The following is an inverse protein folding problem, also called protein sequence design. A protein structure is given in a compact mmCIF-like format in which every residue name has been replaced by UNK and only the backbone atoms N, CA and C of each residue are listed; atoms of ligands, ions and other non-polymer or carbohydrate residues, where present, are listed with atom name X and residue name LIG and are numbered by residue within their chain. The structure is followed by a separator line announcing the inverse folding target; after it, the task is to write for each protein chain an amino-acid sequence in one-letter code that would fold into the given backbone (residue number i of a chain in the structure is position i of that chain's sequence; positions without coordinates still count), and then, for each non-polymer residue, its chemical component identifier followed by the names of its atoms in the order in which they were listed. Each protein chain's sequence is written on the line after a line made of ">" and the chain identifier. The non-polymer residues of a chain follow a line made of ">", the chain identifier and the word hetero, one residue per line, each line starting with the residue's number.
data_IF_018383051223
#
_entry.id   IF_018383051223
#
_cell.length_a   1.000
_cell.length_b   1.000
_cell.length_c   1.000
_cell.angle_alpha   90.00
_cell.angle_beta   90.00
_cell.angle_gamma   90.00
#
_symmetry.space_group_name_H-M   'P 1'
#
loop_
_entity.id
_entity.type
_entity.pdbx_description
1 polymer ?
#
# COMPACT_ATOMS: atom_id res chain seq x y z
N UNK A 1 32.18 -1.89 19.82
CA UNK A 1 32.06 -2.74 20.76
C UNK A 1 31.35 -1.15 21.68
N UNK A 2 30.00 -1.82 21.93
CA UNK A 2 30.19 -0.57 23.04
C UNK A 2 30.56 -0.41 23.85
N UNK A 3 30.49 0.98 24.85
CA UNK A 3 31.62 1.22 25.57
C UNK A 3 31.03 0.87 26.50
N UNK A 4 31.34 0.18 27.16
CA UNK A 4 30.48 -0.62 28.51
C UNK A 4 30.38 0.39 29.60
N UNK A 5 31.15 1.47 29.71
CA UNK A 5 31.13 2.04 31.08
C UNK A 5 30.32 3.86 30.65
N UNK A 6 29.09 3.69 29.26
CA UNK A 6 28.91 5.02 29.28
C UNK A 6 27.50 4.84 29.46
N UNK A 7 26.94 3.90 29.45
CA UNK A 7 25.49 3.63 29.19
C UNK A 7 24.63 3.02 30.41
N UNK A 8 23.79 4.01 31.14
CA UNK A 8 23.56 3.15 32.62
C UNK A 8 22.36 1.65 32.46
N UNK A 9 21.60 2.41 31.39
CA UNK A 9 20.54 1.88 30.56
C UNK A 9 19.81 1.64 29.56
N UNK A 10 19.24 0.84 29.56
CA UNK A 10 19.29 0.54 27.72
C UNK A 10 17.35 0.95 27.39
N UNK A 11 16.99 1.63 26.63
CA UNK A 11 15.67 1.48 26.46
C UNK A 11 15.06 0.69 25.12
N UNK A 12 13.99 0.01 24.73
CA UNK A 12 13.05 -0.66 23.81
C UNK A 12 11.73 0.24 23.77
N UNK A 13 11.35 0.33 22.88
CA UNK A 13 10.29 1.21 22.75
C UNK A 13 9.63 1.05 20.86
N UNK A 14 8.29 1.21 20.91
CA UNK A 14 7.44 1.59 19.30
C UNK A 14 8.29 2.60 18.71
N UNK A 15 8.62 2.39 17.73
CA UNK A 15 9.05 3.69 16.48
C UNK A 15 7.94 3.79 15.72
N UNK A 16 7.99 5.33 15.74
CA UNK A 16 6.82 6.29 14.73
C UNK A 16 7.46 6.15 13.11
N UNK A 17 6.85 6.15 12.23
CA UNK A 17 6.86 6.38 10.53
C UNK A 17 8.40 7.46 10.74
N UNK A 18 8.06 8.50 11.34
CA UNK A 18 8.31 9.76 11.31
C UNK A 18 9.67 9.17 11.72
N UNK A 19 10.10 9.27 12.81
CA UNK A 19 11.32 8.10 13.31
C UNK A 19 12.38 7.01 12.32
N UNK A 20 11.32 6.15 12.16
CA UNK A 20 12.19 5.48 10.73
C UNK A 20 12.52 6.13 9.49
N UNK A 21 12.11 7.28 9.28
CA UNK A 21 12.47 8.01 8.08
C UNK A 21 13.89 8.93 8.58
N UNK A 22 13.71 9.47 9.67
CA UNK A 22 14.62 10.34 10.30
C UNK A 22 16.36 9.43 10.54
N UNK A 23 15.71 8.40 10.50
CA UNK A 23 16.74 7.47 10.92
C UNK A 23 17.83 6.82 9.62
N UNK A 24 16.74 7.09 8.48
CA UNK A 24 17.46 6.31 7.20
C UNK A 24 17.51 7.57 6.36
N UNK A 25 16.75 8.55 6.04
CA UNK A 25 16.79 9.86 5.43
C UNK A 25 18.70 10.60 5.76
N UNK A 26 19.12 10.94 4.27
CA UNK A 26 20.36 11.69 4.66
C UNK A 26 20.21 13.00 3.43
N UNK A 27 20.79 13.88 3.85
CA UNK A 27 20.77 15.06 2.62
C UNK A 27 21.69 15.43 2.03
N UNK A 28 21.60 15.42 1.15
CA UNK A 28 23.09 15.36 0.02
C UNK A 28 22.76 17.33 -0.63
N UNK A 29 24.54 17.37 -0.82
CA UNK A 29 24.96 19.05 -0.94
C UNK A 29 23.74 19.33 -2.04
N UNK A 30 23.25 18.77 -2.79
CA UNK A 30 22.49 19.03 -4.17
C UNK A 30 20.35 19.60 -3.10
N UNK A 31 20.16 19.36 -2.08
CA UNK A 31 19.17 19.40 -0.98
C UNK A 31 18.37 18.53 -1.14
N UNK A 32 18.51 17.16 -2.02
CA UNK A 32 17.87 15.93 -2.49
C UNK A 32 18.40 15.11 -1.27
N UNK A 33 16.99 14.77 -0.43
CA UNK A 33 16.78 13.49 0.67
C UNK A 33 16.76 12.34 0.05
N UNK A 34 18.01 11.80 0.51
CA UNK A 34 18.28 10.10 -0.14
C UNK A 34 17.72 9.34 1.11
N UNK A 35 16.96 7.91 1.21
CA UNK A 35 17.02 6.78 2.35
C UNK A 35 15.56 6.13 1.64
N UNK A 36 14.86 5.96 0.75
CA UNK A 36 14.21 5.41 0.35
C UNK A 36 14.51 4.74 -0.62
N UNK A 37 14.12 3.39 -0.88
CA UNK A 37 14.02 2.16 -1.28
C UNK A 37 12.93 2.36 -2.47
N UNK A 38 13.00 2.50 -3.98
CA UNK A 38 11.89 2.87 -4.65
C UNK A 38 11.52 1.23 -5.81
N UNK A 39 13.03 0.97 -6.12
CA UNK A 39 12.83 0.16 -6.95
C UNK A 39 13.16 -1.51 -6.56
N UNK A 40 12.45 -2.57 -6.78
CA UNK A 40 12.64 -3.77 -6.36
C UNK A 40 14.03 -4.55 -6.87
N UNK A 41 15.11 -3.45 -7.86
CA UNK A 41 16.23 -4.19 -8.36
C UNK A 41 17.39 -4.15 -6.93
N UNK A 42 18.26 -5.06 -7.79
CA UNK A 42 19.53 -5.63 -6.80
C UNK A 42 20.67 -5.24 -7.27
N UNK A 43 21.09 -6.57 -8.19
CA UNK A 43 23.08 -5.96 -8.91
C UNK A 43 22.17 -5.94 -10.87
N UNK A 44 22.50 -5.24 -11.41
CA UNK A 44 22.82 -5.23 -12.06
C UNK A 44 23.56 -6.83 -12.95
N UNK A 45 22.78 -7.44 -13.52
CA UNK A 45 23.43 -9.20 -14.57
C UNK A 45 24.74 -8.84 -15.02
N UNK A 46 25.26 -8.13 -15.64
CA UNK A 46 26.65 -7.84 -16.31
C UNK A 46 27.34 -6.97 -15.85
N UNK A 47 27.22 -6.29 -14.85
CA UNK A 47 28.39 -5.45 -14.36
C UNK A 47 28.57 -5.83 -13.10
N UNK A 48 27.30 -6.61 -11.98
CA UNK A 48 27.93 -7.14 -10.62
C UNK A 48 27.46 -5.70 -10.39
N UNK A 49 27.10 -4.37 -10.72
CA UNK A 49 26.82 -3.06 -9.80
C UNK A 49 25.73 -3.08 -9.06
N UNK A 50 25.53 -2.68 -7.66
CA UNK A 50 24.17 -2.52 -7.33
C UNK A 50 23.18 -0.94 -8.20
N UNK A 51 21.93 -1.61 -8.14
CA UNK A 51 21.67 -0.81 -8.84
C UNK A 51 20.82 0.54 -8.66
N UNK A 52 20.49 1.10 -9.05
CA UNK A 52 20.12 2.55 -8.51
C UNK A 52 19.09 2.54 -7.47
N UNK A 53 18.82 3.34 -6.40
CA UNK A 53 17.40 3.65 -5.84
C UNK A 53 17.09 1.69 -5.35
N UNK A 54 17.58 0.67 -5.50
CA UNK A 54 17.42 -0.29 -5.55
C UNK A 54 17.84 -0.90 -3.63
N UNK A 55 17.72 -2.03 -3.45
CA UNK A 55 18.05 -2.83 -2.56
C UNK A 55 19.63 -2.85 -1.82
N UNK A 56 20.39 -2.45 -2.73
CA UNK A 56 21.80 -2.19 -2.18
C UNK A 56 22.56 -0.95 -2.67
N UNK A 57 21.28 -0.20 -3.02
CA UNK A 57 21.99 0.94 -3.68
C UNK A 57 23.38 1.81 -2.98
N UNK A 58 24.29 2.09 -3.60
CA UNK A 58 25.47 2.70 -2.61
C UNK A 58 24.90 4.02 -2.31
N UNK A 59 24.27 4.86 -2.88
CA UNK A 59 23.64 6.38 -2.43
C UNK A 59 23.05 6.14 -0.73
N UNK A 60 22.29 5.42 -0.94
CA UNK A 60 21.58 4.89 0.65
C UNK A 60 22.26 4.31 1.57
N UNK A 61 23.05 3.17 1.16
CA UNK A 61 23.18 2.42 2.39
C UNK A 61 24.83 2.58 2.23
N UNK A 62 25.66 3.48 1.20
CA UNK A 62 27.43 3.75 1.36
C UNK A 62 27.76 2.82 0.50
N UNK A 63 28.73 3.17 0.38
CA UNK A 63 30.20 2.81 -0.62
C UNK A 63 30.23 1.07 -0.59
N UNK A 64 30.60 0.19 -1.58
CA UNK A 64 31.16 -0.81 -1.58
C UNK A 64 32.25 -0.97 -1.14
N UNK A 65 33.20 -0.70 -1.52
CA UNK A 65 34.85 -0.35 -1.26
C UNK A 65 34.92 1.12 -0.99
N UNK A 66 35.81 1.00 0.16
CA UNK A 66 35.88 2.46 1.10
C UNK A 66 36.71 3.07 0.48
N UNK A 67 36.22 4.44 0.71
CA UNK A 67 37.00 5.47 -0.36
C UNK A 67 36.23 5.53 -1.88
N UNK A 68 35.69 4.99 -2.59
CA UNK A 68 35.00 4.71 -3.74
C UNK A 68 34.24 4.77 -4.32
N UNK A 69 33.82 6.20 -4.84
CA UNK A 69 31.77 6.46 -4.95
C UNK A 69 31.89 4.99 -6.30
N UNK A 70 30.40 5.03 -6.72
CA UNK A 70 29.86 4.37 -8.12
C UNK A 70 30.70 4.36 -9.00
N UNK A 71 30.87 5.92 -9.45
CA UNK A 71 31.29 6.44 -10.62
C UNK A 71 33.10 5.58 -10.69
N UNK A 72 33.64 5.22 -9.85
CA UNK A 72 35.06 5.01 -9.74
C UNK A 72 36.10 6.22 -9.34
N UNK A 73 35.30 6.99 -8.92
CA UNK A 73 36.05 7.93 -8.41
C UNK A 73 37.03 7.66 -6.83
N UNK A 74 37.65 7.64 -6.48
CA UNK A 74 38.43 7.82 -5.25
C UNK A 74 39.02 8.67 -5.01
N UNK A 75 38.70 8.74 -3.03
CA UNK A 75 39.19 10.00 -2.24
C UNK A 75 39.69 9.04 -1.07
N UNK A 76 40.94 9.95 -0.32
CA UNK A 76 41.57 9.12 0.71
C UNK A 76 41.01 9.68 1.94
N UNK A 77 40.16 8.57 2.87
CA UNK A 77 39.43 8.90 3.81
C UNK A 77 40.28 9.65 5.02
N UNK A 78 39.91 10.91 5.69
CA UNK A 78 40.46 11.36 6.36
C UNK A 78 41.11 12.90 5.94
N UNK A 79 41.80 13.03 4.70
CA UNK A 79 41.50 14.53 4.09
C UNK A 79 41.11 15.54 4.62
N UNK A 80 41.15 16.47 5.51
CA UNK A 80 40.42 17.43 6.08
C UNK A 80 40.46 18.83 5.41
N UNK A 81 40.46 18.36 4.03
CA UNK A 81 40.21 19.56 2.83
C UNK A 81 38.85 19.79 3.09
N UNK A 82 38.36 20.62 2.92
CA UNK A 82 37.14 21.55 2.63
C UNK A 82 36.14 20.50 1.31
N UNK A 83 36.69 19.13 0.73
CA UNK A 83 35.86 19.32 -0.27
C UNK A 83 34.62 17.86 -0.54
N UNK A 84 33.39 18.51 -1.39
CA UNK A 84 32.32 17.85 -0.92
C UNK A 84 32.27 16.31 -0.24
N UNK A 85 31.85 16.24 0.76
CA UNK A 85 31.97 14.62 1.55
C UNK A 85 31.71 13.35 0.27
N UNK A 86 31.14 14.14 -0.56
CA UNK A 86 29.45 13.38 -1.15
C UNK A 86 30.20 13.25 -2.65
N UNK A 87 29.87 12.50 -3.36
CA UNK A 87 30.01 12.66 -5.06
C UNK A 87 29.60 13.51 -6.00
N UNK A 88 29.83 14.19 -6.74
CA UNK A 88 28.89 15.51 -7.00
C UNK A 88 28.12 14.85 -8.64
N UNK A 89 28.57 13.47 -8.95
CA UNK A 89 27.94 13.24 -9.91
C UNK A 89 27.16 11.90 -9.38
N UNK A 90 27.65 11.04 -8.53
CA UNK A 90 26.21 9.73 -8.30
C UNK A 90 25.69 9.87 -6.77
N UNK A 91 26.52 11.26 -6.00
CA UNK A 91 25.89 10.98 -4.89
C UNK A 91 26.54 10.59 -3.63
N UNK A 92 27.35 9.08 -4.08
CA UNK A 92 27.89 8.47 -3.01
C UNK A 92 29.03 8.82 -2.31
N UNK A 93 28.24 9.16 -0.94
CA UNK A 93 29.11 9.28 0.42
C UNK A 93 30.29 8.90 0.36
N UNK A 94 31.66 9.44 0.34
CA UNK A 94 33.18 8.83 0.70
C UNK A 94 33.96 8.57 1.63
N UNK A 95 33.14 7.52 2.27
CA UNK A 95 33.27 6.51 4.07
C UNK A 95 33.85 5.27 3.95
N UNK A 96 33.78 4.88 4.85
CA UNK A 96 34.22 3.23 4.75
C UNK A 96 33.20 2.40 4.68
N UNK A 97 33.23 1.67 3.81
CA UNK A 97 32.35 0.21 3.50
C UNK A 97 31.44 -0.55 4.84
N UNK A 98 32.10 -0.34 5.84
CA UNK A 98 31.82 -0.96 7.23
C UNK A 98 30.06 -0.15 7.35
N UNK A 99 30.11 1.34 7.11
CA UNK A 99 29.16 1.69 7.10
C UNK A 99 27.79 1.33 6.56
N UNK A 100 27.90 0.42 5.94
CA UNK A 100 26.54 -0.63 5.33
C UNK A 100 26.00 -0.98 5.85
N UNK A 101 26.49 -1.35 7.07
CA UNK A 101 26.05 -2.64 8.07
C UNK A 101 25.43 -1.92 9.33
N UNK A 102 25.33 -0.55 9.41
CA UNK A 102 24.73 0.40 10.62
C UNK A 102 23.72 1.60 9.78
N UNK A 103 23.91 1.82 8.63
CA UNK A 103 23.30 2.69 7.75
C UNK A 103 22.03 1.98 7.62
N UNK A 104 20.84 2.64 7.75
CA UNK A 104 19.08 1.97 7.74
C UNK A 104 18.84 2.67 6.31
N UNK A 105 18.03 2.09 5.67
CA UNK A 105 16.90 2.25 4.50
C UNK A 105 15.32 2.17 4.88
N UNK A 106 14.72 2.72 4.01
CA UNK A 106 13.38 2.48 4.16
C UNK A 106 12.02 2.45 3.19
N UNK A 107 11.26 1.62 2.92
CA UNK A 107 10.36 1.81 1.90
C UNK A 107 8.90 2.76 2.32
N UNK A 108 8.22 3.31 1.49
CA UNK A 108 7.10 3.58 1.65
C UNK A 108 6.24 2.77 1.19
N UNK A 109 5.21 2.94 2.12
CA UNK A 109 3.94 2.00 2.13
C UNK A 109 2.95 2.82 1.18
N UNK A 110 2.73 2.56 0.30
CA UNK A 110 1.66 2.84 -0.60
C UNK A 110 0.05 3.13 0.76
N UNK A 111 -0.19 2.10 1.54
CA UNK A 111 -1.12 1.95 2.55
C UNK A 111 -0.32 1.69 3.83
N UNK A 112 -1.18 1.95 4.85
CA UNK A 112 -0.70 1.62 6.73
C UNK A 112 -0.75 -0.14 6.31
N UNK A 113 0.52 -0.68 7.08
CA UNK A 113 0.22 -2.10 7.49
C UNK A 113 0.39 -2.40 8.78
N UNK A 114 -0.43 -2.97 9.51
CA UNK A 114 -0.31 -3.70 10.96
C UNK A 114 1.39 -4.99 10.94
N UNK A 115 1.86 -4.40 11.78
CA UNK A 115 3.09 -5.18 12.34
C UNK A 115 2.64 -6.46 12.76
N UNK A 116 2.61 -7.85 12.32
CA UNK A 116 2.15 -9.20 12.59
C UNK A 116 2.56 -9.30 14.38
N UNK A 117 3.96 -8.89 15.22
CA UNK A 117 3.83 -8.98 16.75
C UNK A 117 2.84 -8.65 17.20
N UNK A 118 2.01 -7.37 16.98
CA UNK A 118 0.96 -6.93 17.68
C UNK A 118 -0.54 -7.15 17.44
N UNK A 119 -0.30 -7.89 16.07
CA UNK A 119 -1.77 -8.70 15.90
C UNK A 119 -1.81 -10.09 16.41
N UNK A 120 -0.82 -10.96 15.73
CA UNK A 120 -0.95 -12.25 15.88
C UNK A 120 -0.69 -12.85 17.49
N UNK A 121 0.28 -11.94 17.93
CA UNK A 121 0.81 -12.79 19.34
C UNK A 121 -0.25 -12.74 19.88
N UNK A 122 -0.62 -14.04 21.03
CA UNK A 122 -1.35 -14.44 22.11
C UNK A 122 -1.00 -13.47 23.53
N UNK A 123 -1.35 -12.72 24.41
CA UNK A 123 -2.85 -12.05 23.65
C UNK A 123 -2.48 -10.78 22.79
N UNK A 124 -3.25 -10.59 21.91
CA UNK A 124 -3.20 -9.97 20.86
C UNK A 124 -3.14 -8.08 21.21
N UNK A 125 -1.76 -7.67 21.24
CA UNK A 125 -1.84 -6.11 21.88
C UNK A 125 -2.85 -5.18 20.92
N UNK A 126 -3.48 -5.34 19.64
CA UNK A 126 -4.13 -4.98 19.05
C UNK A 126 -5.58 -4.92 19.45
N UNK A 127 -5.90 -6.08 19.29
CA UNK A 127 -7.54 -6.88 19.60
C UNK A 127 -7.36 -6.05 21.59
N UNK A 128 -6.66 -6.46 22.19
CA UNK A 128 -7.31 -6.20 23.42
C UNK A 128 -6.86 -4.18 23.44
N UNK A 129 -6.50 -3.54 23.26
CA UNK A 129 -6.59 -2.37 22.91
C UNK A 129 -7.96 -1.72 22.00
N UNK A 130 -8.17 -2.20 21.08
CA UNK A 130 -9.40 -2.11 20.50
C UNK A 130 -11.05 -2.76 21.05
N UNK A 131 -10.64 -3.58 22.12
CA UNK A 131 -11.47 -4.39 22.48
C UNK A 131 -12.30 -5.10 21.76
N UNK A 132 -11.62 -6.05 20.90
CA UNK A 132 -12.42 -6.74 19.62
C UNK A 132 -11.95 -8.51 19.38
N UNK A 133 -12.47 -9.13 19.50
CA UNK A 133 -11.87 -10.36 18.82
C UNK A 133 -10.98 -10.23 18.23
N UNK A 134 -10.12 -11.39 18.60
CA UNK A 134 -8.82 -11.35 17.53
C UNK A 134 -8.97 -11.75 15.84
N UNK A 135 -10.11 -13.13 15.75
CA UNK A 135 -10.69 -13.49 14.51
C UNK A 135 -11.54 -12.12 13.82
N UNK A 136 -12.33 -11.38 14.27
CA UNK A 136 -12.76 -10.88 13.37
C UNK A 136 -11.62 -9.38 12.75
N UNK A 137 -11.14 -9.26 14.22
CA UNK A 137 -9.48 -7.92 13.58
C UNK A 137 -9.03 -8.82 12.33
N UNK A 138 -8.07 -10.16 12.38
CA UNK A 138 -7.89 -10.82 11.37
C UNK A 138 -8.50 -10.96 10.27
N UNK A 139 -9.52 -11.04 10.16
CA UNK A 139 -10.69 -10.97 9.24
C UNK A 139 -10.45 -9.49 8.19
N UNK A 140 -10.19 -8.93 8.87
CA UNK A 140 -10.32 -7.21 8.62
C UNK A 140 -8.68 -6.77 7.86
N UNK A 141 -7.90 -7.40 8.65
CA UNK A 141 -5.87 -7.25 8.37
C UNK A 141 -5.86 -8.05 7.18
N UNK A 142 -6.38 -9.06 6.66
CA UNK A 142 -5.83 -10.11 5.69
C UNK A 142 -7.02 -10.07 4.49
N UNK A 143 -7.94 -9.27 4.52
CA UNK A 143 -8.92 -9.11 3.14
C UNK A 143 -9.39 -10.08 2.65
N UNK A 144 -9.65 -11.15 4.18
CA UNK A 144 -10.43 -12.34 3.90
C UNK A 144 -11.66 -12.15 2.87
N UNK A 145 -12.19 -10.89 3.61
CA UNK A 145 -13.78 -10.76 3.46
C UNK A 145 -14.20 -10.54 1.63
N UNK A 146 -12.86 -10.05 1.36
CA UNK A 146 -12.93 -9.51 -0.54
C UNK A 146 -12.60 -10.79 -0.93
N UNK A 147 -12.18 -11.54 -1.03
CA UNK A 147 -11.32 -12.87 -1.91
C UNK A 147 -12.84 -13.53 -2.14
N UNK A 148 -13.74 -13.76 -1.27
CA UNK A 148 -14.68 -14.29 -1.68
C UNK A 148 -15.70 -13.57 -2.50
N UNK A 149 -16.22 -14.12 -4.15
CA UNK A 149 -17.48 -14.09 -4.81
C UNK A 149 -17.26 -12.74 -5.92
N UNK A 150 -16.79 -13.03 -6.56
CA UNK A 150 -17.63 -12.56 -7.89
C UNK A 150 -19.30 -13.34 -8.68
N UNK A 151 -20.02 -12.60 -8.19
CA UNK A 151 -21.30 -13.30 -8.52
C UNK A 151 -22.09 -11.92 -9.20
N UNK A 152 -22.14 -12.32 -10.92
CA UNK A 152 -22.60 -11.78 -11.57
C UNK A 152 -24.02 -10.96 -11.18
N UNK A 153 -23.58 -9.13 -11.53
CA UNK A 153 -24.85 -8.63 -11.26
C UNK A 153 -25.67 -8.31 -12.60
N UNK A 154 -26.45 -9.67 -13.01
CA UNK A 154 -27.55 -9.57 -14.21
C UNK A 154 -28.42 -8.99 -13.21
N UNK A 155 -29.13 -7.53 -12.99
CA UNK A 155 -30.11 -7.23 -12.53
C UNK A 155 -30.71 -5.85 -12.86
N UNK A 156 -30.71 -5.38 -13.83
CA UNK A 156 -31.43 -4.00 -14.36
C UNK A 156 -30.17 -3.03 -14.27
N UNK A 157 -29.62 -2.95 -15.28
CA UNK A 157 -29.19 -1.59 -16.01
C UNK A 157 -29.53 -1.44 -17.21
N UNK A 158 -30.10 -0.66 -17.94
CA UNK A 158 -30.14 -1.07 -19.39
C UNK A 158 -29.01 -0.42 -19.80
N UNK A 159 -28.06 -1.21 -20.08
CA UNK A 159 -26.79 -1.35 -21.25
C UNK A 159 -26.81 -2.05 -21.73
N UNK A 160 -25.76 -2.10 -23.23
CA UNK A 160 -25.11 -2.83 -23.79
C UNK A 160 -24.45 -3.83 -23.36
N UNK A 161 -23.98 -4.86 -22.88
CA UNK A 161 -22.86 -5.21 -22.04
C UNK A 161 -22.27 -6.16 -23.15
N UNK A 162 -20.97 -6.13 -23.13
CA UNK A 162 -20.18 -6.79 -23.96
C UNK A 162 -19.20 -8.33 -22.66
N UNK A 163 -19.69 -9.45 -23.16
CA UNK A 163 -19.52 -9.89 -21.97
C UNK A 163 -17.68 -11.17 -22.76
N UNK A 164 -16.46 -11.04 -21.85
CA UNK A 164 -15.65 -11.85 -22.80
C UNK A 164 -15.46 -13.18 -22.15
N UNK A 165 -16.38 -13.50 -21.08
CA UNK A 165 -16.60 -14.81 -20.47
C UNK A 165 -17.93 -15.62 -21.03
N UNK A 166 -18.18 -15.83 -21.46
CA UNK A 166 -19.34 -17.04 -22.28
C UNK A 166 -18.88 -18.66 -21.39
N UNK A 167 -19.52 -18.87 -20.37
CA UNK A 167 -19.40 -20.16 -19.97
C UNK A 167 -19.61 -21.48 -20.56
N UNK A 168 -20.51 -20.96 -21.56
CA UNK A 168 -21.44 -22.20 -22.59
C UNK A 168 -20.64 -22.34 -24.19
N UNK A 169 -19.37 -23.20 -23.76
CA UNK A 169 -19.14 -23.79 -25.04
C UNK A 169 -18.09 -24.71 -24.47
N UNK A 170 -18.65 -25.88 -23.55
CA UNK A 170 -18.40 -27.06 -23.49
C UNK A 170 -20.02 -28.16 -24.00
N UNK A 171 -19.33 -28.91 -24.87
CA UNK A 171 -20.21 -29.63 -25.52
C UNK A 171 -20.95 -30.52 -24.18
N UNK A 172 -22.62 -30.64 -24.82
CA UNK A 172 -23.56 -32.14 -24.28
C UNK A 172 -24.33 -31.87 -23.46
N UNK A 173 -25.70 -32.20 -23.99
CA UNK A 173 -26.99 -33.33 -23.93
C UNK A 173 -27.01 -33.22 -22.32
N UNK A 174 -28.65 -33.06 -22.78
CA UNK A 174 -30.29 -32.89 -21.59
C UNK A 174 -30.10 -31.21 -20.83
N UNK A 175 -31.53 -30.61 -21.26
CA UNK A 175 -32.06 -29.79 -20.72
C UNK A 175 -32.87 -30.57 -19.54
N UNK A 176 -32.75 -30.06 -18.56
CA UNK A 176 -32.96 -29.64 -17.66
C UNK A 176 -33.16 -28.14 -16.42
N UNK A 177 -33.83 -27.39 -17.11
CA UNK A 177 -34.20 -25.96 -16.66
C UNK A 177 -34.49 -26.19 -14.98
N UNK A 178 -33.40 -26.21 -13.86
CA UNK A 178 -34.20 -25.81 -12.84
C UNK A 178 -33.91 -24.27 -12.82
N UNK A 179 -34.98 -23.53 -13.00
CA UNK A 179 -35.42 -22.39 -12.42
C UNK A 179 -35.47 -22.07 -10.58
N UNK A 180 -34.40 -22.56 -10.05
CA UNK A 180 -34.69 -21.51 -8.68
C UNK A 180 -33.94 -20.25 -8.21
N UNK A 181 -34.90 -19.44 -8.87
CA UNK A 181 -35.34 -18.01 -8.87
C UNK A 181 -35.32 -17.44 -7.39
N UNK A 182 -34.55 -17.95 -6.45
CA UNK A 182 -35.02 -17.18 -4.75
C UNK A 182 -33.49 -16.88 -4.00
N UNK A 183 -32.77 -16.52 -5.24
CA UNK A 183 -31.67 -15.00 -4.68
C UNK A 183 -32.12 -14.21 -4.71
N UNK A 184 -32.86 -13.29 -3.91
CA UNK A 184 -33.14 -11.43 -3.72
C UNK A 184 -31.74 -10.91 -3.77
N UNK A 185 -31.27 -11.31 -4.91
CA UNK A 185 -30.27 -10.26 -5.10
C UNK A 185 -30.34 -8.70 -4.66
N UNK A 186 -29.54 -8.59 -3.63
CA UNK A 186 -29.81 -7.10 -2.93
C UNK A 186 -28.18 -6.55 -3.65
N UNK A 187 -28.87 -5.28 -4.77
CA UNK A 187 -27.55 -4.70 -5.02
C UNK A 187 -26.53 -3.75 -4.19
N UNK A 188 -25.53 -4.09 -4.55
CA UNK A 188 -24.24 -3.52 -3.64
C UNK A 188 -24.39 -2.20 -3.59
N UNK A 189 -24.45 -1.26 -2.40
CA UNK A 189 -24.11 0.36 -2.52
C UNK A 189 -23.15 0.69 -2.82
N UNK A 190 -23.34 1.77 -3.24
CA UNK A 190 -22.53 3.12 -3.89
C UNK A 190 -22.15 4.16 -2.71
N UNK A 191 -20.96 4.58 -2.11
CA UNK A 191 -21.14 5.37 -1.29
C UNK A 191 -19.60 6.63 -2.06
N UNK A 192 -20.06 7.65 -1.78
CA UNK A 192 -18.83 8.61 -2.15
C UNK A 192 -17.96 9.12 -1.22
N UNK A 193 -18.08 8.58 -0.07
CA UNK A 193 -17.40 8.71 1.29
C UNK A 193 -17.23 7.66 2.45
N UNK A 194 -16.39 7.51 3.02
CA UNK A 194 -16.33 6.77 4.21
C UNK A 194 -16.93 6.99 5.41
N UNK A 195 -17.30 8.10 5.68
CA UNK A 195 -18.89 8.89 6.57
C UNK A 195 -20.05 8.10 6.41
N UNK A 196 -20.43 8.30 5.08
CA UNK A 196 -22.02 7.93 4.64
C UNK A 196 -22.30 6.13 4.52
N UNK A 197 -20.97 5.83 4.23
CA UNK A 197 -20.87 4.14 4.42
C UNK A 197 -20.81 3.84 5.92
N UNK A 198 -20.31 3.93 6.96
CA UNK A 198 -20.07 4.33 8.59
C UNK A 198 -22.00 4.79 8.96
N UNK A 199 -22.14 5.60 8.40
CA UNK A 199 -23.71 5.91 8.63
C UNK A 199 -24.68 5.22 8.72
N UNK A 200 -24.71 4.57 7.31
CA UNK A 200 -25.69 3.60 6.97
C UNK A 200 -25.55 2.57 7.91
N UNK A 201 -23.85 2.00 7.85
CA UNK A 201 -24.06 1.13 8.81
C UNK A 201 -24.75 0.89 10.52
N UNK A 202 -24.41 2.46 10.49
CA UNK A 202 -25.13 2.70 12.09
C UNK A 202 -26.66 2.92 12.06
N UNK A 203 -27.08 3.33 11.10
CA UNK A 203 -28.60 2.86 10.44
C UNK A 203 -29.15 1.93 10.65
N UNK A 204 -28.11 0.76 10.56
CA UNK A 204 -28.42 -0.55 10.17
C UNK A 204 -28.57 -1.18 8.78
N UNK A 205 -28.73 -0.41 7.91
CA UNK A 205 -28.92 -0.13 6.76
C UNK A 205 -28.09 -1.46 5.70
N UNK A 206 -26.79 -1.68 6.62
CA UNK A 206 -25.67 -2.54 5.85
C UNK A 206 -24.84 -3.40 6.74
N UNK A 207 -25.12 -4.64 7.16
CA UNK A 207 -23.97 -5.71 7.70
C UNK A 207 -22.24 -4.60 7.96
N UNK A 208 -21.91 -5.10 8.82
CA UNK A 208 -20.32 -4.89 8.62
C UNK A 208 -19.05 -5.69 7.59
N UNK A 209 -20.15 -6.89 7.13
CA UNK A 209 -19.52 -7.89 5.84
C UNK A 209 -19.82 -7.57 4.85
N UNK A 210 -20.74 -6.98 4.57
CA UNK A 210 -21.46 -6.82 3.45
C UNK A 210 -20.76 -5.92 2.38
N UNK A 211 -20.68 -6.35 1.30
CA UNK A 211 -19.93 -5.90 0.39
C UNK A 211 -20.18 -4.52 -0.39
N UNK A 212 -19.42 -3.14 -1.03
CA UNK A 212 -19.81 -1.95 -0.97
C UNK A 212 -19.17 -1.21 -1.82
N UNK A 213 -19.29 -0.29 -2.90
CA UNK A 213 -18.74 0.36 -3.80
C UNK A 213 -18.11 1.92 -2.90
N UNK A 214 -17.16 1.90 -2.45
CA UNK A 214 -16.41 2.89 -1.93
C UNK A 214 -15.64 4.28 -3.11
N UNK A 215 -16.27 5.09 -3.36
CA UNK A 215 -15.38 6.09 -4.21
C UNK A 215 -14.07 5.89 -4.13
N UNK A 216 -12.86 6.36 -4.56
CA UNK A 216 -12.09 6.47 -4.21
C UNK A 216 -11.04 7.53 -4.58
N UNK A 217 -10.70 8.61 -3.67
CA UNK A 217 -10.28 9.94 -3.65
C UNK A 217 -8.73 9.57 -4.19
N UNK A 218 -8.40 10.24 -5.16
CA UNK A 218 -6.98 10.41 -5.80
C UNK A 218 -6.07 11.14 -4.81
N UNK A 219 -5.09 10.40 -4.78
CA UNK A 219 -3.48 11.39 -4.87
C UNK A 219 -2.43 10.27 -5.19
N UNK A 220 -2.87 8.75 -5.42
CA UNK A 220 -2.03 7.66 -5.75
C UNK A 220 -2.50 7.15 -7.61
N UNK A 221 -1.90 7.50 -8.06
CA UNK A 221 -1.41 6.77 -9.65
C UNK A 221 -0.95 5.61 -9.32
N UNK A 222 -1.96 4.14 -9.11
CA UNK A 222 -1.16 2.79 -9.13
C UNK A 222 -2.68 1.91 -9.09
N UNK A 223 -3.74 2.21 -10.32
CA UNK A 223 -3.99 0.95 -10.62
C UNK A 223 -3.79 0.84 -12.19
N UNK A 224 -2.47 0.60 -12.52
CA UNK A 224 -1.81 0.53 -13.59
C UNK A 224 -2.16 -1.66 -13.51
N UNK A 225 -2.64 -2.20 -13.22
CA UNK A 225 -3.09 -3.60 -14.16
C UNK A 225 -3.45 -3.77 -15.36
N UNK A 226 -2.49 -4.44 -16.07
CA UNK A 226 -2.93 -4.23 -17.61
C UNK A 226 -3.77 -5.56 -17.85
N UNK A 227 -4.87 -5.28 -16.69
CA UNK A 227 -5.83 -6.26 -16.75
C UNK A 227 -6.98 -6.08 -17.75
N UNK A 228 -7.61 -7.12 -18.89
CA UNK A 228 -8.94 -6.52 -19.69
C UNK A 228 -10.20 -6.58 -18.48
N UNK A 229 -10.78 -5.57 -18.39
CA UNK A 229 -12.16 -5.47 -17.67
C UNK A 229 -12.92 -6.61 -18.01
N UNK A 230 -13.70 -7.32 -16.61
CA UNK A 230 -14.45 -8.33 -16.96
C UNK A 230 -16.06 -7.63 -17.79
N UNK A 231 -16.09 -6.85 -17.35
CA UNK A 231 -17.37 -6.44 -17.90
C UNK A 231 -17.89 -4.76 -18.18
N UNK A 232 -17.82 -4.61 -18.92
CA UNK A 232 -18.15 -3.13 -19.35
C UNK A 232 -19.60 -2.48 -19.78
N UNK A 233 -20.00 -1.82 -19.01
CA UNK A 233 -21.71 -1.10 -19.01
C UNK A 233 -21.17 0.14 -19.45
N UNK A 234 -22.40 0.44 -20.95
CA UNK A 234 -22.48 1.56 -21.46
C UNK A 234 -23.68 2.08 -20.70
N UNK A 235 -23.92 3.26 -20.24
CA UNK A 235 -25.17 4.20 -20.13
C UNK A 235 -25.64 4.93 -21.07
N UNK A 236 -27.02 5.19 -21.48
CA UNK A 236 -27.47 5.80 -22.60
C UNK A 236 -27.02 7.51 -22.46
N UNK A 237 -26.45 7.72 -21.65
CA UNK A 237 -25.88 9.11 -20.85
C UNK A 237 -24.37 8.84 -21.75
N UNK A 238 -23.35 8.17 -22.41
CA UNK A 238 -22.75 7.84 -22.93
C UNK A 238 -21.11 8.03 -21.99
N UNK A 239 -21.32 7.67 -20.51
CA UNK A 239 -20.87 7.01 -19.43
C UNK A 239 -20.51 5.22 -19.32
N UNK A 240 -19.34 4.90 -19.15
CA UNK A 240 -19.68 3.24 -19.10
C UNK A 240 -18.50 3.31 -17.89
N UNK A 241 -19.35 2.17 -17.65
CA UNK A 241 -18.48 1.13 -16.25
C UNK A 241 -17.67 0.23 -16.96
N UNK A 242 -16.18 0.43 -16.02
CA UNK A 242 -15.54 -0.68 -16.54
C UNK A 242 -15.48 -1.65 -15.26
N UNK A 243 -15.85 -2.65 -14.84
CA UNK A 243 -15.85 -3.67 -14.01
C UNK A 243 -14.76 -4.59 -14.33
N UNK A 244 -13.94 -4.27 -12.84
CA UNK A 244 -12.47 -5.23 -12.73
C UNK A 244 -12.99 -6.12 -11.51
N UNK A 245 -12.05 -7.21 -10.97
CA UNK A 245 -12.37 -8.37 -10.20
C UNK A 245 -12.43 -7.56 -8.46
N UNK A 246 -11.56 -6.45 -8.70
CA UNK A 246 -11.85 -5.26 -7.01
C UNK A 246 -12.33 -4.14 -7.13
N UNK A 247 -12.15 -3.32 -8.39
CA UNK A 247 -12.63 -2.10 -8.49
C UNK A 247 -13.25 -1.93 -10.30
N UNK A 248 -14.39 -0.70 -10.01
CA UNK A 248 -15.19 -0.11 -11.12
C UNK A 248 -14.35 0.90 -11.09
N UNK A 249 -14.05 1.33 -12.90
CA UNK A 249 -13.85 2.55 -13.45
C UNK A 249 -14.71 2.92 -13.93
N UNK A 250 -15.28 4.49 -13.92
CA UNK A 250 -15.98 5.21 -13.95
C UNK A 250 -15.76 6.12 -15.57
N UNK A 251 -16.12 6.28 -16.60
CA UNK A 251 -15.35 6.95 -17.61
C UNK A 251 -15.92 7.78 -18.73
N UNK A 252 -16.10 8.89 -19.16
CA UNK A 252 -17.07 9.86 -20.19
C UNK A 252 -16.61 9.50 -21.31
N UNK A 253 -17.81 9.64 -22.30
CA UNK A 253 -17.40 9.27 -23.85
C UNK A 253 -16.38 9.56 -24.29
N UNK A 254 -15.25 10.53 -23.73
CA UNK A 254 -13.73 11.06 -24.20
C UNK A 254 -13.24 9.90 -23.80
N UNK A 255 -13.47 8.95 -23.11
CA UNK A 255 -12.46 7.96 -22.40
C UNK A 255 -11.71 8.49 -21.00
N UNK A 256 -12.11 9.57 -20.85
CA UNK A 256 -11.45 10.18 -19.39
C UNK A 256 -11.85 9.58 -18.21
N UNK A 257 -10.63 9.73 -16.94
CA UNK A 257 -11.24 8.93 -16.15
C UNK A 257 -12.30 10.16 -15.28
N UNK A 258 -13.23 9.33 -15.39
CA UNK A 258 -14.54 10.42 -14.00
C UNK A 258 -14.12 9.93 -12.51
N UNK A 259 -14.39 8.71 -12.09
CA UNK A 259 -14.10 8.26 -10.76
C UNK A 259 -14.09 6.80 -11.01
N UNK A 260 -13.37 6.54 -9.39
CA UNK A 260 -13.10 4.83 -9.32
C UNK A 260 -13.58 4.65 -8.02
N UNK A 261 -13.77 3.42 -8.02
CA UNK A 261 -14.92 2.77 -7.16
C UNK A 261 -14.37 1.46 -7.00
N UNK A 262 -14.04 1.00 -5.13
CA UNK A 262 -13.07 0.23 -4.94
C UNK A 262 -13.98 -0.77 -4.21
N UNK A 263 -14.21 -2.01 -4.42
CA UNK A 263 -15.01 -2.56 -3.55
C UNK A 263 -14.46 -2.92 -2.54
N UNK A 264 -15.10 -2.84 -1.31
CA UNK A 264 -14.46 -3.16 0.08
C UNK A 264 -15.96 -3.27 0.97
N UNK A 265 -15.98 -2.87 2.70
CA UNK A 265 -16.70 -3.48 3.21
C UNK A 265 -16.52 -2.38 4.52
N UNK A 266 -17.78 -2.38 5.48
CA UNK A 266 -18.10 -1.41 6.09
C UNK A 266 -16.73 -1.45 7.36
N UNK A 267 -16.48 -2.42 7.90
CA UNK A 267 -15.65 -3.06 9.07
C UNK A 267 -13.69 -2.53 8.24
N UNK A 268 -13.70 -2.44 7.14
CA UNK A 268 -12.62 -2.46 6.47
C UNK A 268 -12.44 -0.86 6.38
N UNK A 269 -13.42 -0.11 6.19
CA UNK A 269 -13.33 1.46 6.68
C UNK A 269 -13.32 2.00 7.77
N UNK A 270 -13.42 1.24 8.62
CA UNK A 270 -13.83 1.62 9.68
C UNK A 270 -12.40 1.20 10.89
N UNK A 271 -11.52 0.25 10.51
CA UNK A 271 -10.54 -0.08 11.02
C UNK A 271 -9.02 0.69 10.36
N UNK A 272 -9.40 1.26 8.82
CA UNK A 272 -8.34 2.02 8.12
C UNK A 272 -8.22 3.46 8.49
N UNK A 273 -9.67 3.77 9.26
CA UNK A 273 -9.80 5.02 9.54
C UNK A 273 -9.83 5.24 11.48
N UNK A 274 -9.50 4.22 12.02
CA UNK A 274 -9.09 4.52 13.92
C UNK A 274 -7.65 4.14 13.64
N UNK A 275 -7.01 3.43 12.26
CA UNK A 275 -5.40 3.44 12.55
C UNK A 275 -4.78 4.99 11.76
N UNK A 276 -5.32 5.68 11.17
CA UNK A 276 -5.51 6.89 10.44
C UNK A 276 -5.21 7.88 11.63
N UNK A 277 -6.78 8.24 12.54
CA UNK A 277 -6.79 8.76 13.66
C UNK A 277 -6.11 8.57 14.65
N UNK A 278 -5.54 7.18 14.66
CA UNK A 278 -4.52 6.96 15.84
C UNK A 278 -3.04 7.36 15.62
N UNK A 279 -2.72 7.18 14.40
CA UNK A 279 -1.28 7.31 13.65
C UNK A 279 -1.20 9.18 13.73
N UNK A 280 -2.74 10.13 13.68
CA UNK A 280 -2.81 11.24 13.25
C UNK A 280 -2.57 12.13 15.18
N UNK A 281 -3.09 11.12 16.07
CA UNK A 281 -3.27 11.27 17.54
C UNK A 281 -1.52 11.28 17.85
N UNK A 282 -1.25 10.33 17.41
CA UNK A 282 0.46 10.06 17.71
C UNK A 282 1.17 11.38 17.50
N UNK A 283 1.21 11.21 16.17
CA UNK A 283 1.85 12.67 15.57
C UNK A 283 1.44 14.04 16.41
N UNK A 284 0.54 14.47 16.51
CA UNK A 284 0.35 15.21 17.56
C UNK A 284 0.89 15.52 18.87
N UNK A 285 0.83 14.47 19.87
CA UNK A 285 1.82 14.12 21.12
C UNK A 285 2.61 14.06 21.00
N UNK A 286 3.69 13.60 19.73
CA UNK A 286 4.89 13.77 19.58
C UNK A 286 5.33 15.48 19.34
N UNK A 287 4.30 16.38 18.52
CA UNK A 287 4.69 17.52 17.91
C UNK A 287 4.65 18.85 19.67
N UNK A 288 3.87 18.01 20.77
CA UNK A 288 3.59 18.66 21.79
C UNK A 288 4.80 18.63 22.88
N UNK A 289 5.49 17.98 22.85
CA UNK A 289 7.05 16.77 23.70
C UNK A 289 7.96 17.45 23.47
N UNK A 290 7.69 18.48 22.39
CA UNK A 290 9.34 19.21 22.24
C UNK A 290 9.13 21.01 22.77
#
# INVERSE_FOLDING_TARGET
>A
MIDRYKHQQLRIGLVSPQQISAWANKTLPNGEIVGEVTKPYTFHYKTNKPEKDGLFCERIFGPIKSGICACGNYRVIGDKKEDSKFCEQCGVEFVDSRIRRYQMGYIKLACPVTHVWYLKRLPSYIANLLDKPLKELEGLVYCDVLIGLYVLTSGNRRGICANRYNPSNRKNHKNEKIYNNNYKYTKEPFFCNSYDAIGAYRQKRINLDSPLWLRWRLDQRVIASREAPIEVHYESLGTHHEIYGYYLIVKSIKKEILCIYIRTTVGHISLYREIEEAIQGFCRACSYGT
#
